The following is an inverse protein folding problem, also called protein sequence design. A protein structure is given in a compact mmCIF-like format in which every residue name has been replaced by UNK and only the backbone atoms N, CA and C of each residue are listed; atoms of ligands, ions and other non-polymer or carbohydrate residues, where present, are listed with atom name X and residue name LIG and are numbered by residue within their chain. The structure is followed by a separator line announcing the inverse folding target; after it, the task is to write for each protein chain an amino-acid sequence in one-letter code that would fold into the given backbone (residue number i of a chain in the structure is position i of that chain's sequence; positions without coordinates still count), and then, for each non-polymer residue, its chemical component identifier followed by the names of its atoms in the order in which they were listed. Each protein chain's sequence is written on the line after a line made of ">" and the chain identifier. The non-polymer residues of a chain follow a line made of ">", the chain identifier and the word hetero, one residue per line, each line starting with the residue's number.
data_IF_002148652311
#
_entry.id   IF_002148652311
#
_cell.length_a   1.000
_cell.length_b   1.000
_cell.length_c   1.000
_cell.angle_alpha   90.00
_cell.angle_beta   90.00
_cell.angle_gamma   90.00
#
_symmetry.space_group_name_H-M   'P 1'
#
loop_
_entity.id
_entity.type
_entity.pdbx_description
1 polymer ?
#
# COMPACT_ATOMS: atom_id res chain seq x y z
N UNK A 1 -4.61 -13.12 23.59
CA UNK A 1 -5.00 -13.81 21.73
C UNK A 1 -5.31 -12.48 21.47
N UNK A 2 -6.63 -12.02 21.93
CA UNK A 2 -7.42 -10.93 20.81
C UNK A 2 -6.83 -9.29 20.84
N UNK A 3 -5.94 -9.14 21.68
CA UNK A 3 -4.98 -8.23 21.58
C UNK A 3 -3.93 -8.31 20.61
N UNK A 4 -3.24 -9.45 20.45
CA UNK A 4 -2.20 -9.96 20.02
C UNK A 4 -2.96 -9.68 18.27
N UNK A 5 -4.05 -9.94 18.16
CA UNK A 5 -4.47 -10.29 16.95
C UNK A 5 -5.57 -9.08 16.17
N UNK A 6 -5.34 -8.43 17.04
CA UNK A 6 -5.44 -6.25 16.80
C UNK A 6 -4.48 -6.15 16.43
N UNK A 7 -2.84 -6.21 17.13
CA UNK A 7 -1.95 -5.73 16.86
C UNK A 7 -0.89 -6.11 15.44
N UNK A 8 -1.41 -7.28 15.04
CA UNK A 8 -1.07 -8.29 13.74
C UNK A 8 -1.76 -7.56 12.60
N UNK A 9 -3.62 -7.62 12.79
CA UNK A 9 -3.83 -6.16 11.91
C UNK A 9 -3.79 -4.94 11.56
N UNK A 10 -3.36 -4.19 12.66
CA UNK A 10 -2.96 -2.74 12.67
C UNK A 10 -1.43 -2.88 11.46
N UNK A 11 -0.41 -3.96 12.31
CA UNK A 11 0.59 -3.99 11.12
C UNK A 11 0.17 -4.57 9.21
N UNK A 12 -1.02 -5.36 9.45
CA UNK A 12 -1.19 -5.47 8.43
C UNK A 12 -1.56 -4.22 7.54
N UNK A 13 -2.09 -3.35 8.17
CA UNK A 13 -2.92 -2.32 7.52
C UNK A 13 -1.66 -1.57 6.95
N UNK A 14 -0.46 -0.86 8.37
CA UNK A 14 -0.03 -0.48 7.23
C UNK A 14 1.17 -1.17 6.51
N UNK A 15 1.82 -2.13 6.68
CA UNK A 15 2.29 -3.01 5.85
C UNK A 15 1.80 -2.80 3.99
N UNK A 16 0.66 -2.91 3.89
CA UNK A 16 -0.16 -3.05 2.91
C UNK A 16 -0.33 -1.41 2.71
N UNK A 17 -0.49 -0.49 3.24
CA UNK A 17 -0.35 0.94 2.72
C UNK A 17 0.84 1.33 2.40
N UNK A 18 1.89 0.53 2.56
CA UNK A 18 3.80 0.75 2.32
C UNK A 18 3.76 0.17 1.21
N UNK A 19 3.57 -1.30 1.51
CA UNK A 19 4.16 -2.25 -0.03
C UNK A 19 2.99 -2.23 -1.32
N UNK A 20 1.70 -1.80 -1.52
CA UNK A 20 1.18 -1.91 -2.05
C UNK A 20 0.09 -3.29 -2.82
N UNK A 21 0.96 -4.41 -1.72
CA UNK A 21 0.07 -5.79 -1.95
C UNK A 21 -1.30 -5.50 -2.35
N UNK A 22 -1.59 -6.91 -2.92
CA UNK A 22 -3.09 -7.04 -3.40
C UNK A 22 -3.59 -7.93 -1.99
N UNK A 23 -4.81 -7.13 -1.46
CA UNK A 23 -5.45 -8.78 -0.40
C UNK A 23 -4.76 -9.89 -0.22
N UNK A 24 -5.44 -10.28 -1.33
CA UNK A 24 -4.63 -12.10 -1.43
C UNK A 24 -3.23 -12.23 -1.41
N UNK A 25 -2.57 -11.21 -2.33
CA UNK A 25 -0.97 -11.33 -1.80
C UNK A 25 -0.34 -11.30 -0.68
N UNK A 26 -0.97 -10.50 0.03
CA UNK A 26 -0.77 -10.01 1.83
C UNK A 26 -0.95 -10.89 2.39
N UNK A 27 -2.37 -11.68 2.36
CA UNK A 27 -2.48 -12.74 3.75
C UNK A 27 -2.16 -13.92 3.18
N UNK A 28 -1.40 -14.25 1.86
CA UNK A 28 -0.88 -15.76 2.00
C UNK A 28 0.95 -14.91 1.75
N UNK A 29 1.11 -13.85 2.20
CA UNK A 29 2.42 -14.00 2.23
C UNK A 29 3.34 -14.52 3.36
N UNK A 30 3.86 -15.47 3.07
CA UNK A 30 5.26 -16.10 4.42
C UNK A 30 6.69 -15.21 4.60
N UNK A 31 6.75 -15.99 6.16
CA UNK A 31 8.29 -15.22 6.02
C UNK A 31 9.28 -15.33 5.28
N UNK A 32 8.83 -16.58 4.83
CA UNK A 32 10.60 -16.61 4.07
C UNK A 32 10.19 -15.87 2.74
N UNK A 33 9.08 -15.33 2.77
CA UNK A 33 8.83 -14.40 1.33
C UNK A 33 9.43 -12.80 1.80
N UNK A 34 9.58 -12.65 2.98
CA UNK A 34 10.69 -11.44 3.15
C UNK A 34 11.99 -11.59 2.87
N UNK A 35 12.42 -11.49 2.03
CA UNK A 35 13.95 -11.75 1.72
C UNK A 35 15.27 -10.83 3.06
N UNK A 36 15.09 -9.71 2.84
CA UNK A 36 15.83 -8.78 4.21
C UNK A 36 15.06 -7.80 4.61
N UNK A 37 15.73 -6.91 5.57
CA UNK A 37 15.14 -5.71 6.03
C UNK A 37 16.70 -5.19 6.24
N UNK A 38 16.60 -3.68 5.30
CA UNK A 38 17.66 -2.97 5.19
C UNK A 38 17.73 -1.96 5.62
N UNK A 39 18.66 -0.62 6.65
CA UNK A 39 18.20 0.59 7.20
C UNK A 39 18.82 1.77 6.20
N UNK A 40 18.79 2.49 5.93
CA UNK A 40 19.05 3.30 5.23
C UNK A 40 18.72 4.93 5.85
N UNK A 41 19.56 5.84 5.89
CA UNK A 41 19.48 7.33 6.56
C UNK A 41 19.10 8.01 4.97
N UNK A 42 18.00 8.80 5.63
CA UNK A 42 17.31 9.38 4.42
C UNK A 42 17.58 11.11 4.51
N UNK A 43 17.75 11.50 5.84
CA UNK A 43 18.26 12.78 5.93
C UNK A 43 19.68 12.68 6.68
N UNK A 44 20.84 13.14 5.76
CA UNK A 44 21.92 13.02 6.56
C UNK A 44 22.19 14.39 7.98
N UNK A 45 21.53 15.46 7.72
CA UNK A 45 21.58 16.31 8.74
C UNK A 45 20.43 15.98 9.90
N UNK A 46 19.88 15.08 10.19
CA UNK A 46 18.81 14.64 10.97
C UNK A 46 19.00 13.37 11.58
N UNK A 47 19.69 12.60 10.71
CA UNK A 47 19.99 11.29 10.91
C UNK A 47 19.10 10.38 10.84
N UNK A 48 17.84 10.83 9.93
CA UNK A 48 16.61 10.36 9.89
C UNK A 48 16.48 8.57 9.24
N UNK A 49 16.43 7.75 9.63
CA UNK A 49 16.52 6.27 9.36
C UNK A 49 15.24 6.01 8.80
N UNK A 50 15.45 4.83 7.69
CA UNK A 50 14.43 4.71 7.17
C UNK A 50 14.40 2.84 6.85
N UNK A 51 13.67 1.91 7.43
CA UNK A 51 13.77 0.26 7.68
C UNK A 51 12.88 0.26 6.22
N UNK A 52 13.77 -0.39 5.04
CA UNK A 52 13.22 -1.15 3.80
C UNK A 52 12.92 -1.90 4.10
N UNK A 53 12.54 -2.91 3.52
CA UNK A 53 11.79 -4.52 3.37
C UNK A 53 12.48 -5.04 1.91
N UNK A 54 12.78 -6.19 1.23
CA UNK A 54 12.66 -6.62 0.24
C UNK A 54 11.76 -7.65 0.16
N UNK A 55 10.50 -7.99 -0.61
CA UNK A 55 9.21 -8.48 -0.74
C UNK A 55 9.80 -9.71 -1.86
N UNK A 56 9.32 -10.91 -2.36
CA UNK A 56 9.10 -11.47 -3.02
C UNK A 56 7.63 -12.06 -2.80
N UNK A 57 7.04 -11.41 -4.02
CA UNK A 57 5.49 -11.81 -4.77
C UNK A 57 5.59 -13.52 -5.04
N UNK A 58 5.22 -14.37 -5.27
CA UNK A 58 5.50 -15.44 -5.54
C UNK A 58 3.87 -15.78 -6.74
N UNK A 59 4.57 -16.47 -7.61
CA UNK A 59 3.25 -16.65 -8.79
C UNK A 59 2.11 -16.85 -8.95
N UNK A 60 2.09 -17.97 -8.03
CA UNK A 60 1.18 -18.54 -7.22
C UNK A 60 -0.34 -17.95 -6.58
N UNK A 61 0.24 -16.65 -5.28
CA UNK A 61 -0.59 -16.11 -5.37
C UNK A 61 -0.91 -14.41 -5.75
N UNK A 62 0.19 -14.34 -7.24
CA UNK A 62 0.35 -12.93 -8.18
C UNK A 62 -1.25 -13.45 -8.58
N UNK A 63 -2.19 -12.28 -8.87
CA UNK A 63 -3.51 -11.99 -9.79
C UNK A 63 -2.86 -12.44 -11.06
N UNK A 64 -1.78 -12.10 -11.78
CA UNK A 64 -1.15 -12.15 -13.19
C UNK A 64 -0.50 -13.23 -13.19
N UNK A 65 0.15 -14.27 -12.69
CA UNK A 65 0.82 -15.88 -12.60
C UNK A 65 2.07 -15.25 -12.43
N UNK A 66 2.46 -13.81 -12.77
CA UNK A 66 4.41 -13.67 -12.88
C UNK A 66 4.64 -12.99 -10.93
N UNK A 67 5.58 -13.92 -10.93
CA UNK A 67 6.64 -13.14 -9.59
C UNK A 67 7.04 -11.95 -9.32
N UNK A 68 7.62 -11.31 -8.58
CA UNK A 68 8.23 -10.04 -9.14
C UNK A 68 8.46 -9.99 -7.31
N UNK A 69 9.52 -9.44 -7.43
CA UNK A 69 10.71 -8.73 -6.15
C UNK A 69 10.98 -7.34 -6.30
N UNK A 70 10.45 -6.62 -5.16
CA UNK A 70 10.31 -5.10 -5.00
C UNK A 70 11.14 -4.68 -3.19
N UNK A 71 11.67 -3.77 -3.24
CA UNK A 71 12.00 -2.87 -1.83
C UNK A 71 10.97 -2.17 -2.04
N UNK A 72 10.33 -1.67 -0.32
CA UNK A 72 9.53 -0.96 -0.14
C UNK A 72 9.67 -0.57 1.72
N UNK A 73 9.29 0.62 2.00
CA UNK A 73 8.89 1.13 2.98
C UNK A 73 8.09 0.41 3.86
N UNK A 74 8.15 0.46 5.39
CA UNK A 74 7.82 0.16 5.97
C UNK A 74 8.04 -1.31 6.79
N UNK A 75 9.47 -1.85 6.37
CA UNK A 75 10.38 -2.50 7.09
C UNK A 75 10.33 -2.59 8.52
N UNK A 76 10.28 -1.65 9.51
CA UNK A 76 9.80 -1.34 10.89
C UNK A 76 8.80 -2.52 11.27
N UNK A 77 7.60 -1.94 10.27
CA UNK A 77 6.65 -2.84 10.62
C UNK A 77 6.28 -4.62 10.62
N UNK A 78 7.47 -4.74 9.72
CA UNK A 78 7.96 -6.40 9.61
C UNK A 78 8.67 -6.50 10.97
N UNK A 79 9.50 -6.21 11.70
CA UNK A 79 10.48 -6.17 12.66
C UNK A 79 9.42 -6.45 13.82
N UNK A 80 8.65 -5.42 13.87
CA UNK A 80 7.48 -5.30 15.16
C UNK A 80 6.77 -6.45 14.89
N UNK A 81 5.78 -6.78 14.26
CA UNK A 81 5.43 -7.79 13.35
C UNK A 81 5.89 -9.71 14.07
N UNK A 82 6.99 -9.48 13.59
CA UNK A 82 7.93 -10.81 14.09
C UNK A 82 8.29 -10.89 14.93
N UNK A 83 8.55 -9.79 15.89
CA UNK A 83 8.85 -9.79 17.47
C UNK A 83 7.85 -10.08 18.55
N UNK A 84 6.45 -9.83 17.61
CA UNK A 84 5.29 -10.35 18.94
C UNK A 84 4.54 -11.46 18.29
N UNK A 85 5.06 -12.38 17.52
CA UNK A 85 4.49 -13.55 16.91
C UNK A 85 5.21 -14.62 17.27
N UNK A 86 4.40 -15.91 17.88
CA UNK A 86 5.23 -16.88 17.93
C UNK A 86 5.94 -17.68 17.04
N UNK A 87 4.90 -17.23 15.69
CA UNK A 87 5.22 -18.69 14.90
C UNK A 87 5.64 -17.89 13.57
N UNK A 88 7.07 -17.65 13.14
CA UNK A 88 7.82 -16.87 12.35
C UNK A 88 8.74 -17.75 11.29
N UNK A 89 8.87 -19.21 11.66
CA UNK A 89 9.91 -19.88 10.43
C UNK A 89 9.55 -19.50 8.91
N UNK A 90 10.29 -19.46 7.93
CA UNK A 90 10.59 -19.29 6.74
C UNK A 90 8.56 -19.91 5.88
N UNK A 91 8.35 -20.88 6.51
CA UNK A 91 7.00 -21.30 5.49
C UNK A 91 5.70 -20.64 6.32
N UNK A 92 5.83 -20.18 8.03
CA UNK A 92 4.62 -19.57 8.46
C UNK A 92 4.07 -18.36 7.78
N UNK A 93 3.25 -18.37 7.49
CA UNK A 93 2.39 -16.69 7.27
C UNK A 93 2.20 -15.43 8.05
N UNK A 94 3.24 -14.50 7.27
CA UNK A 94 3.05 -13.02 8.29
C UNK A 94 1.67 -12.90 9.54
N UNK A 95 0.89 -13.07 8.56
CA UNK A 95 -0.57 -12.60 9.04
C UNK A 95 -1.10 -13.60 9.61
N UNK A 96 -0.78 -14.39 10.51
CA UNK A 96 -1.60 -15.58 10.93
C UNK A 96 -1.21 -15.58 12.47
N UNK A 97 -2.13 -16.19 13.40
CA UNK A 97 -2.44 -16.34 14.70
C UNK A 97 -1.83 -17.62 15.01
N UNK A 98 -1.62 -19.13 13.96
CA UNK A 98 -1.77 -20.27 14.29
C UNK A 98 -0.36 -20.73 13.18
N UNK A 99 0.58 -19.74 12.73
CA UNK A 99 1.53 -20.01 11.18
C UNK A 99 0.77 -20.10 10.28
N UNK A 100 -0.38 -20.92 9.68
CA UNK A 100 -1.12 -21.43 9.00
C UNK A 100 -2.06 -20.71 8.42
N UNK A 101 -2.96 -20.56 9.06
CA UNK A 101 -4.64 -20.07 8.67
C UNK A 101 -4.35 -18.28 8.42
N UNK A 102 -4.83 -18.07 7.64
CA UNK A 102 -5.74 -16.22 7.93
C UNK A 102 -6.66 -16.28 8.74
N UNK A 103 -6.88 -15.42 9.17
CA UNK A 103 -8.26 -14.76 9.74
C UNK A 103 -9.62 -15.13 8.78
N UNK A 104 -10.53 -15.50 9.50
CA UNK A 104 -11.72 -16.20 8.78
C UNK A 104 -12.08 -14.78 8.38
N UNK A 105 -13.36 -14.70 7.32
CA UNK A 105 -13.60 -13.42 6.54
C UNK A 105 -14.26 -12.55 7.70
N UNK A 106 -14.87 -12.81 8.56
CA UNK A 106 -15.90 -12.38 9.51
C UNK A 106 -15.20 -11.61 10.44
N UNK A 107 -13.81 -12.49 11.25
CA UNK A 107 -12.91 -11.72 12.03
C UNK A 107 -12.62 -10.32 10.88
N UNK A 108 -11.63 -10.71 9.83
CA UNK A 108 -11.35 -9.53 9.18
C UNK A 108 -12.16 -8.33 8.99
N UNK A 109 -13.47 -8.48 8.80
CA UNK A 109 -14.81 -7.43 8.41
C UNK A 109 -14.74 -6.81 9.76
N UNK A 110 -14.84 -7.82 11.20
CA UNK A 110 -14.52 -6.70 12.64
C UNK A 110 -13.69 -5.97 12.49
N UNK A 111 -12.73 -6.32 12.09
CA UNK A 111 -11.63 -5.74 12.87
C UNK A 111 -11.64 -4.03 11.88
N UNK A 112 -12.19 -4.15 10.76
CA UNK A 112 -12.06 -3.24 9.05
C UNK A 112 -13.26 -2.51 10.11
N UNK A 113 -14.33 -2.81 10.71
CA UNK A 113 -15.36 -2.18 11.09
C UNK A 113 -15.39 -1.56 12.46
N UNK A 114 -14.40 -2.33 13.27
CA UNK A 114 -14.08 -1.21 14.75
C UNK A 114 -12.82 -0.39 14.37
N UNK A 115 -12.24 -0.43 13.27
CA UNK A 115 -11.22 0.57 13.02
C UNK A 115 -11.73 1.64 12.52
N UNK A 116 -13.04 1.51 11.31
CA UNK A 116 -13.33 2.90 10.56
C UNK A 116 -13.88 3.39 11.46
N UNK A 117 -15.10 2.85 12.76
CA UNK A 117 -15.82 3.39 13.35
C UNK A 117 -14.96 4.33 14.56
N UNK A 118 -14.04 3.54 15.35
CA UNK A 118 -12.81 4.14 15.96
C UNK A 118 -12.43 5.42 15.89
N UNK A 119 -11.90 5.25 14.20
CA UNK A 119 -11.61 6.60 13.35
C UNK A 119 -12.39 7.65 13.40
N UNK A 120 -13.63 8.03 13.69
CA UNK A 120 -14.35 8.19 13.37
C UNK A 120 -14.99 8.38 11.98
N UNK A 121 -14.52 7.78 11.21
CA UNK A 121 -14.74 7.70 9.80
C UNK A 121 -16.50 6.23 9.26
N UNK A 122 -17.52 7.61 9.14
CA UNK A 122 -18.84 7.27 9.10
C UNK A 122 -19.72 6.70 7.55
N UNK A 123 -19.24 7.23 6.74
CA UNK A 123 -19.39 6.90 5.03
C UNK A 123 -18.50 6.08 4.34
N UNK A 124 -17.62 5.25 5.37
CA UNK A 124 -16.51 4.16 5.27
C UNK A 124 -17.26 2.85 4.00
N UNK A 125 -18.62 2.28 4.43
CA UNK A 125 -19.13 1.46 4.12
C UNK A 125 -20.45 1.80 2.99
N UNK A 126 -20.13 0.56 1.43
CA UNK A 126 -20.80 1.12 0.87
C UNK A 126 -22.60 0.12 0.83
N UNK A 127 -23.14 1.65 0.96
CA UNK A 127 -24.90 1.35 1.15
C UNK A 127 -26.18 1.36 0.39
N UNK A 128 -26.56 1.20 -0.10
CA UNK A 128 -27.55 1.01 -0.97
C UNK A 128 -29.12 2.08 -0.67
N UNK A 129 -28.64 3.14 -1.40
CA UNK A 129 -29.88 3.99 -0.79
C UNK A 129 -31.12 3.62 -1.24
N UNK A 130 -32.01 3.59 -0.36
CA UNK A 130 -33.48 3.41 -0.07
C UNK A 130 -34.20 4.44 -0.12
N UNK A 131 -35.71 4.41 -0.71
CA UNK A 131 -37.19 5.39 -0.64
C UNK A 131 -37.42 5.16 0.63
N UNK A 132 -38.17 6.52 0.94
CA UNK A 132 -39.22 6.27 2.67
C UNK A 132 -39.98 4.70 2.25
N UNK A 133 -40.19 4.44 1.22
CA UNK A 133 -40.85 3.09 1.66
C UNK A 133 -39.91 1.69 1.45
N UNK A 134 -38.25 2.04 1.49
CA UNK A 134 -37.65 1.04 2.20
C UNK A 134 -37.47 0.34 0.44
N UNK A 135 -37.53 0.65 -0.82
CA UNK A 135 -37.19 0.24 -2.04
C UNK A 135 -36.02 0.98 -2.53
N UNK A 136 -35.44 0.32 -3.18
CA UNK A 136 -33.95 0.91 -3.99
C UNK A 136 -34.02 1.21 -4.75
N UNK A 137 -33.11 3.19 -4.41
CA UNK A 137 -33.38 3.76 -5.30
C UNK A 137 -32.06 3.24 -6.95
N UNK A 138 -33.25 4.51 -7.85
CA UNK A 138 -32.29 3.65 -9.26
C UNK A 138 -31.97 4.62 -9.79
N UNK A 139 -30.95 5.13 -10.73
CA UNK A 139 -30.38 5.60 -11.32
C UNK A 139 -31.38 5.81 -12.75
N UNK A 140 -31.17 6.45 -13.41
CA UNK A 140 -31.90 7.04 -14.59
C UNK A 140 -31.77 5.68 -15.82
N UNK A 141 -30.41 4.75 -15.58
CA UNK A 141 -30.59 3.14 -16.24
C UNK A 141 -31.07 2.20 -15.38
N UNK A 142 -31.51 2.42 -14.33
CA UNK A 142 -31.95 1.65 -13.34
C UNK A 142 -31.11 0.64 -12.50
N UNK A 143 -29.89 1.21 -12.13
CA UNK A 143 -28.99 0.73 -11.40
C UNK A 143 -29.15 1.29 -10.09
N UNK A 144 -28.87 0.55 -9.25
CA UNK A 144 -28.90 0.97 -7.86
C UNK A 144 -28.03 1.70 -7.35
N UNK A 145 -29.03 2.94 -6.86
CA UNK A 145 -28.13 3.47 -6.11
C UNK A 145 -27.41 3.73 -4.71
N UNK A 146 -25.85 3.66 -4.79
CA UNK A 146 -25.22 3.42 -3.17
C UNK A 146 -24.44 4.89 -2.78
N UNK A 147 -24.36 5.16 -1.40
CA UNK A 147 -24.09 6.21 -0.76
C UNK A 147 -22.59 5.38 -0.21
N UNK A 148 -21.74 6.34 -0.27
CA UNK A 148 -20.44 5.65 0.67
C UNK A 148 -18.92 5.29 0.04
N UNK A 149 -17.78 5.66 0.40
CA UNK A 149 -16.55 5.52 -0.20
C UNK A 149 -16.27 3.90 -0.62
N UNK A 150 -16.95 2.76 -0.17
CA UNK A 150 -16.45 2.10 0.07
C UNK A 150 -14.69 1.27 0.22
N UNK A 151 -14.31 1.74 1.44
CA UNK A 151 -13.09 1.79 2.07
C UNK A 151 -12.97 0.16 2.38
N UNK A 152 -12.03 -0.12 1.93
CA UNK A 152 -11.81 -2.09 2.01
C UNK A 152 -10.74 -1.68 2.57
N UNK A 153 -10.06 -3.05 2.66
CA UNK A 153 -8.28 -3.53 2.64
C UNK A 153 -7.81 -3.02 1.36
N UNK A 154 -8.45 -3.32 0.07
CA UNK A 154 -7.98 -2.71 -0.46
C UNK A 154 -7.43 -1.56 -1.50
N UNK A 155 -8.44 -0.33 -0.68
CA UNK A 155 -8.45 0.62 -0.24
C UNK A 155 -7.17 0.95 -0.20
N UNK A 156 -6.29 0.15 0.99
CA UNK A 156 -4.71 0.80 1.17
C UNK A 156 -3.72 0.63 -0.03
N UNK A 157 -4.05 -0.76 -0.91
CA UNK A 157 -3.47 -0.28 -1.96
C UNK A 157 -3.72 0.68 -3.22
N UNK A 158 -4.93 1.26 -3.20
CA UNK A 158 -4.77 2.74 -3.90
C UNK A 158 -4.45 3.89 -2.62
N UNK A 159 -4.30 3.86 -1.90
CA UNK A 159 -3.43 5.08 -0.83
C UNK A 159 -2.16 4.76 -1.18
N UNK A 160 -1.90 3.61 -1.26
CA UNK A 160 -0.14 3.34 -1.68
C UNK A 160 0.42 3.41 -3.16
N UNK A 161 -0.30 3.02 -3.74
CA UNK A 161 -0.54 3.66 -5.29
C UNK A 161 -0.43 5.04 -5.81
N UNK A 162 -1.55 5.72 -5.16
CA UNK A 162 -1.38 7.25 -5.07
C UNK A 162 -0.41 7.96 -4.29
N UNK A 163 0.39 7.83 -3.27
CA UNK A 163 1.03 8.22 -2.56
C UNK A 163 2.23 8.16 -3.29
N UNK A 164 2.55 7.01 -4.41
CA UNK A 164 3.89 7.09 -4.81
C UNK A 164 3.74 7.74 -6.17
N UNK A 165 2.34 7.74 -6.44
CA UNK A 165 2.59 8.93 -7.90
C UNK A 165 2.86 10.26 -7.24
N UNK A 166 1.92 10.50 -6.33
CA UNK A 166 2.16 11.85 -5.51
C UNK A 166 3.62 12.31 -5.36
N UNK A 167 4.14 11.31 -4.40
CA UNK A 167 5.71 11.38 -4.65
C UNK A 167 6.81 11.37 -5.98
N UNK A 168 5.99 11.35 -6.83
CA UNK A 168 6.53 11.56 -7.98
C UNK A 168 7.33 10.54 -8.53
N UNK A 169 7.15 9.00 -7.78
CA UNK A 169 7.78 8.10 -8.34
C UNK A 169 7.40 7.30 -10.22
N UNK A 170 8.53 7.03 -10.89
CA UNK A 170 7.73 6.54 -12.16
C UNK A 170 6.96 6.05 -12.20
N UNK A 171 6.01 5.83 -12.94
CA UNK A 171 5.18 5.07 -12.85
C UNK A 171 5.61 3.46 -13.33
N UNK A 172 6.27 3.58 -14.45
CA UNK A 172 6.75 2.09 -14.52
C UNK A 172 7.68 1.28 -13.08
N UNK A 173 7.70 1.88 -12.46
CA UNK A 173 8.16 1.71 -11.56
C UNK A 173 7.27 1.22 -10.66
N UNK A 174 6.05 1.90 -10.32
CA UNK A 174 5.58 1.54 -9.59
C UNK A 174 4.18 0.33 -9.83
N UNK A 175 4.24 0.53 -11.40
CA UNK A 175 3.36 -0.90 -12.37
C UNK A 175 4.66 -2.13 -11.84
N UNK A 176 5.69 -2.46 -12.19
CA UNK A 176 6.69 -3.29 -11.80
C UNK A 176 6.62 -4.22 -10.18
N UNK A 177 6.40 -2.56 -9.42
CA UNK A 177 6.25 -3.38 -7.59
C UNK A 177 5.02 -3.66 -7.30
N UNK A 178 4.05 -3.13 -7.59
CA UNK A 178 2.75 -3.51 -7.52
C UNK A 178 1.66 -4.30 -8.37
N UNK A 179 2.29 -4.65 -8.99
CA UNK A 179 1.96 -5.86 -10.44
C UNK A 179 0.83 -5.60 -11.33
N UNK A 180 0.62 -4.07 -12.00
CA UNK A 180 -0.30 -3.94 -12.70
C UNK A 180 -0.12 -2.86 -13.82
N UNK A 181 -0.84 -2.54 -14.66
CA UNK A 181 -0.44 -1.64 -15.61
C UNK A 181 -0.63 -0.88 -15.82
N UNK A 182 0.53 -0.01 -16.43
CA UNK A 182 0.74 0.96 -16.32
C UNK A 182 -0.37 2.57 -16.73
N UNK A 183 -0.77 1.65 -17.86
CA UNK A 183 -2.22 2.08 -18.50
C UNK A 183 -3.04 2.67 -17.05
N UNK A 184 -3.33 1.43 -16.35
CA UNK A 184 -4.30 0.97 -15.49
C UNK A 184 -4.10 2.11 -14.15
N UNK A 185 -3.13 2.55 -13.86
CA UNK A 185 -2.57 3.36 -12.78
C UNK A 185 -2.89 4.98 -13.36
N UNK A 186 -2.19 4.80 -14.69
CA UNK A 186 -2.51 6.50 -14.98
C UNK A 186 -3.86 6.46 -15.05
N UNK A 187 -4.79 5.82 -15.56
CA UNK A 187 -6.23 5.96 -15.55
C UNK A 187 -6.86 6.17 -14.42
N UNK A 188 -6.39 6.04 -13.63
CA UNK A 188 -7.31 5.54 -12.24
C UNK A 188 -6.32 6.45 -11.25
N UNK A 189 -5.27 6.82 -11.20
CA UNK A 189 -4.27 8.01 -9.87
C UNK A 189 -3.55 9.11 -10.49
N UNK A 190 -3.99 9.54 -12.06
CA UNK A 190 -3.15 10.37 -12.43
C UNK A 190 -4.12 11.44 -12.66
N UNK A 191 -4.14 12.42 -11.83
CA UNK A 191 -5.33 13.01 -11.74
C UNK A 191 -3.74 14.45 -12.15
N UNK A 192 -4.10 15.05 -12.97
CA UNK A 192 -3.02 15.79 -13.77
C UNK A 192 -3.41 17.27 -12.87
N UNK A 193 -3.09 17.62 -11.78
CA UNK A 193 -3.12 18.56 -10.93
C UNK A 193 -1.95 19.96 -11.25
N UNK A 194 -2.63 20.82 -11.52
CA UNK A 194 -1.19 22.31 -11.71
C UNK A 194 -0.28 22.13 -11.10
N UNK A 195 -0.54 22.04 -9.68
CA UNK A 195 0.88 21.36 -8.74
C UNK A 195 2.09 20.87 -9.13
N UNK A 196 1.49 19.22 -9.75
CA UNK A 196 2.02 18.54 -10.40
C UNK A 196 2.82 18.78 -11.87
N UNK A 197 2.00 19.27 -12.12
CA UNK A 197 2.63 19.83 -13.49
C UNK A 197 3.63 20.49 -13.28
N UNK A 198 3.26 21.54 -12.64
CA UNK A 198 4.50 22.49 -11.88
C UNK A 198 6.02 22.58 -11.61
N UNK A 199 5.74 21.31 -10.58
CA UNK A 199 6.72 20.39 -10.49
C UNK A 199 7.65 20.02 -11.53
N UNK A 200 6.48 19.05 -12.22
CA UNK A 200 7.61 18.67 -13.72
C UNK A 200 7.95 19.70 -14.67
N UNK A 201 7.56 20.65 -14.77
CA UNK A 201 8.16 21.83 -15.58
C UNK A 201 9.44 22.70 -15.11
N UNK A 202 9.40 22.49 -13.69
CA UNK A 202 10.82 23.14 -13.30
C UNK A 202 11.73 21.43 -12.86
N UNK A 203 11.61 20.75 -13.48
CA UNK A 203 12.78 19.08 -13.21
C UNK A 203 13.78 19.81 -14.64
N UNK A 204 14.65 20.14 -14.27
CA UNK A 204 15.92 20.32 -15.02
C UNK A 204 16.97 18.60 -15.09
N UNK A 205 17.62 18.73 -16.20
CA UNK A 205 19.17 18.13 -16.50
C UNK A 205 20.13 18.40 -16.52
N UNK A 206 21.20 18.00 -15.81
CA UNK A 206 22.39 18.23 -16.12
C UNK A 206 23.15 17.15 -17.47
N UNK A 207 24.16 17.61 -18.26
CA UNK A 207 25.65 16.54 -19.04
C UNK A 207 26.56 16.17 -18.23
N UNK A 208 27.00 15.06 -17.58
CA UNK A 208 28.36 15.01 -18.03
C UNK A 208 28.71 14.18 -18.19
N UNK A 209 30.21 14.36 -19.10
CA UNK A 209 30.76 13.16 -19.52
C UNK A 209 29.65 12.47 -20.81
N UNK A 210 28.70 13.20 -21.33
CA UNK A 210 27.71 12.34 -22.63
C UNK A 210 26.13 11.94 -21.92
N UNK A 211 26.56 11.90 -20.53
CA UNK A 211 25.28 11.20 -19.73
C UNK A 211 24.64 12.36 -19.01
N UNK A 212 23.23 12.50 -19.22
CA UNK A 212 21.80 12.83 -18.44
C UNK A 212 21.72 12.32 -17.66
N UNK A 213 21.87 13.97 -16.55
CA UNK A 213 21.09 13.64 -15.45
C UNK A 213 20.42 14.00 -14.63
N UNK A 214 19.27 13.69 -13.89
CA UNK A 214 18.29 14.79 -13.55
C UNK A 214 18.81 15.33 -12.04
N UNK A 215 18.48 16.57 -11.98
CA UNK A 215 18.66 17.40 -11.13
C UNK A 215 17.91 17.18 -10.09
N UNK A 216 17.91 16.07 -8.87
CA UNK A 216 17.22 16.34 -7.79
C UNK A 216 16.93 17.53 -6.90
N UNK A 217 16.31 17.96 -6.07
CA UNK A 217 15.50 19.60 -5.58
C UNK A 217 17.09 19.18 -4.63
N UNK A 218 16.93 18.11 -3.40
CA UNK A 218 18.17 18.24 -2.69
C UNK A 218 20.20 18.71 -2.89
N UNK A 219 20.28 19.25 -3.66
CA UNK A 219 21.49 20.02 -3.52
C UNK A 219 21.18 21.56 -2.83
N UNK A 220 20.64 21.40 -1.94
CA UNK A 220 20.66 22.76 -1.14
C UNK A 220 21.93 22.64 -1.42
N UNK A 221 22.90 23.72 -1.99
CA UNK A 221 23.92 24.90 -1.82
C UNK A 221 24.68 24.36 -0.80
N UNK A 222 25.84 23.54 -0.67
CA UNK A 222 27.53 23.73 -0.49
C UNK A 222 27.86 24.79 -1.71
N UNK A 223 27.83 26.13 -1.04
CA UNK A 223 28.36 27.06 -1.86
C UNK A 223 28.15 28.30 -0.91
N UNK A 224 28.86 28.51 0.07
CA UNK A 224 29.54 29.59 0.68
C UNK A 224 29.77 30.05 1.98
#
# INVERSE_FOLDING_TARGET
>A
KLQLERQMVRDYILISANTGLRVGEARQLKWGDVERIEEHIIDEATEEKQLLVKLKVRWETSKVRLPREFLSRGGEYFVRLKERQQFTEPHHLVFSMDGKNSLTSARWTTHWTGLMKGAGIKDWKKEYLKDKNGEYKLDEEGNRITNGRNLTYYSLRHFQITSRVKSGVPLIDISKQVGTSVSHIEKTYLHYEEEQSRTNALKTYTKENGMTIPLEKNMREKIA
#
